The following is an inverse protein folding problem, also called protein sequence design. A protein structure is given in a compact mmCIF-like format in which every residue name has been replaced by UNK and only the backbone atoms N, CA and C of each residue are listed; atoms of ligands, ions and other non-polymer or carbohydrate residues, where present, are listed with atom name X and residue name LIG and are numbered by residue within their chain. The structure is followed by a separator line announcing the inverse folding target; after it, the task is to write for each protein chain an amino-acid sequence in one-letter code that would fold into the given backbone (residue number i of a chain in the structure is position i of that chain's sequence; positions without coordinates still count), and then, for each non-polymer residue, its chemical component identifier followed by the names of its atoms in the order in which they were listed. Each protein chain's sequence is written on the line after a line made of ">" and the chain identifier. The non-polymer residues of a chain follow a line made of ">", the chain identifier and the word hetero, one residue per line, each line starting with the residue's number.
data_IF_421001084006
#
_entry.id   IF_421001084006
#
_cell.length_a   1.000
_cell.length_b   1.000
_cell.length_c   1.000
_cell.angle_alpha   90.00
_cell.angle_beta   90.00
_cell.angle_gamma   90.00
#
_symmetry.space_group_name_H-M   'P 1'
#
loop_
_entity.id
_entity.type
_entity.pdbx_description
1 polymer ?
#
# COMPACT_ATOMS: atom_id res chain seq x y z
N UNK A 1 78.68 -35.74 15.80
CA UNK A 1 77.71 -35.16 14.48
C UNK A 1 76.33 -35.29 14.65
N UNK A 2 75.41 -34.86 14.99
CA UNK A 2 74.27 -34.54 15.21
C UNK A 2 73.77 -33.71 14.17
N UNK A 3 72.65 -34.59 13.27
CA UNK A 3 72.07 -34.01 12.19
C UNK A 3 70.82 -32.27 12.28
N UNK A 4 70.28 -31.47 12.46
CA UNK A 4 69.29 -31.14 12.77
C UNK A 4 67.61 -31.32 12.00
N UNK A 5 66.95 -31.67 13.06
CA UNK A 5 65.48 -31.88 12.28
C UNK A 5 65.08 -30.57 12.08
N UNK A 6 64.26 -30.52 10.40
CA UNK A 6 63.69 -29.89 9.98
C UNK A 6 62.07 -29.84 10.50
N UNK A 7 61.32 -29.17 10.92
CA UNK A 7 60.54 -28.22 11.29
C UNK A 7 59.25 -28.09 10.40
N UNK A 8 59.14 -28.86 9.39
CA UNK A 8 57.71 -29.00 8.24
C UNK A 8 56.49 -27.79 8.56
N UNK A 9 56.41 -27.01 8.76
CA UNK A 9 54.95 -25.96 8.86
C UNK A 9 54.26 -26.31 7.70
N UNK A 10 52.91 -27.06 8.19
CA UNK A 10 52.06 -27.31 7.36
C UNK A 10 51.00 -26.06 7.66
N UNK A 11 51.03 -25.17 6.39
CA UNK A 11 49.82 -23.76 5.95
C UNK A 11 48.42 -24.59 6.06
N UNK A 12 48.12 -24.84 6.74
CA UNK A 12 46.36 -24.89 6.76
C UNK A 12 45.88 -23.58 5.69
N UNK A 13 44.98 -23.75 4.25
CA UNK A 13 44.56 -22.50 4.12
C UNK A 13 43.02 -23.36 4.34
N UNK A 14 42.25 -22.23 5.33
CA UNK A 14 41.24 -21.98 5.07
C UNK A 14 40.43 -21.26 3.58
N UNK A 15 39.81 -22.72 2.82
CA UNK A 15 38.65 -22.11 2.15
C UNK A 15 37.64 -21.61 2.87
N UNK A 16 37.29 -19.93 2.14
CA UNK A 16 36.29 -19.31 2.76
C UNK A 16 35.21 -19.61 1.78
N UNK A 17 34.15 -20.25 2.37
CA UNK A 17 32.73 -20.95 1.36
C UNK A 17 32.13 -19.71 0.97
N UNK A 18 32.41 -18.70 0.18
CA UNK A 18 31.76 -17.66 -0.21
C UNK A 18 30.06 -18.39 -0.78
N UNK A 19 28.67 -17.40 0.86
CA UNK A 19 27.58 -18.20 0.25
C UNK A 19 27.39 -17.10 -1.72
N UNK A 20 27.33 -18.56 -2.36
CA UNK A 20 26.61 -18.47 -3.79
C UNK A 20 25.49 -17.49 -3.53
N UNK A 21 24.52 -16.31 -3.75
CA UNK A 21 23.35 -16.24 -4.26
C UNK A 21 22.94 -16.61 -4.71
N UNK A 22 21.71 -17.90 -4.23
CA UNK A 22 20.76 -18.44 -5.02
C UNK A 22 20.16 -17.33 -5.55
N UNK A 23 19.72 -18.14 -7.01
CA UNK A 23 19.15 -17.23 -7.69
C UNK A 23 17.43 -17.68 -7.22
N UNK A 24 16.78 -16.38 -7.57
CA UNK A 24 15.37 -16.70 -7.00
C UNK A 24 14.94 -17.62 -8.21
N UNK A 25 13.42 -19.09 -7.92
CA UNK A 25 13.39 -20.01 -7.83
C UNK A 25 12.32 -19.00 -9.12
N UNK A 26 12.82 -19.15 -10.64
CA UNK A 26 11.65 -18.48 -11.18
C UNK A 26 10.17 -18.98 -11.28
N UNK A 27 10.11 -20.24 -10.99
CA UNK A 27 8.28 -20.45 -10.83
C UNK A 27 8.38 -20.22 -9.47
N UNK A 28 8.74 -19.39 -8.38
CA UNK A 28 8.10 -19.22 -6.87
C UNK A 28 7.03 -18.01 -7.25
N UNK A 29 5.74 -18.35 -6.75
CA UNK A 29 4.91 -17.79 -6.76
C UNK A 29 4.60 -17.11 -5.64
N UNK A 30 4.79 -15.83 -5.09
CA UNK A 30 4.86 -15.23 -4.07
C UNK A 30 2.91 -13.89 -4.50
N UNK A 31 2.34 -15.03 -2.83
CA UNK A 31 0.94 -13.97 -2.52
C UNK A 31 1.84 -13.01 -1.79
N UNK A 32 1.03 -11.61 -2.54
CA UNK A 32 1.17 -10.36 -2.12
C UNK A 32 -0.20 -9.95 -1.46
N UNK A 33 0.09 -9.48 -0.13
CA UNK A 33 -0.90 -9.70 0.95
C UNK A 33 -1.04 -7.95 0.99
N UNK A 34 -2.56 -7.45 1.05
CA UNK A 34 -3.16 -6.22 1.07
C UNK A 34 -3.74 -5.93 2.04
N UNK A 35 -4.11 -4.93 2.67
CA UNK A 35 -4.84 -4.94 3.90
C UNK A 35 -5.82 -5.67 4.34
N UNK A 36 -6.91 -5.52 5.29
CA UNK A 36 -8.06 -6.29 5.29
C UNK A 36 -8.85 -5.67 4.63
N UNK A 37 -9.74 -6.41 3.26
CA UNK A 37 -10.79 -6.05 2.61
C UNK A 37 -11.83 -5.43 3.04
N UNK A 38 -12.36 -6.40 4.39
CA UNK A 38 -13.78 -6.03 5.18
C UNK A 38 -13.39 -4.77 5.66
N UNK A 39 -12.53 -4.71 6.29
CA UNK A 39 -12.30 -2.88 7.06
C UNK A 39 -12.51 -1.96 5.90
N UNK A 40 -11.98 -1.97 4.92
CA UNK A 40 -11.99 -1.27 3.80
C UNK A 40 -13.57 -0.34 3.71
N UNK A 41 -14.48 -1.02 3.98
CA UNK A 41 -15.89 -0.37 4.07
C UNK A 41 -15.55 0.74 4.96
N UNK A 42 -15.22 0.66 5.92
CA UNK A 42 -15.40 1.88 6.63
C UNK A 42 -14.12 3.30 6.07
N UNK A 43 -13.12 2.47 5.31
CA UNK A 43 -12.37 3.92 4.62
C UNK A 43 -12.95 4.41 3.53
N UNK A 44 -13.33 3.67 2.55
CA UNK A 44 -13.94 4.02 1.12
C UNK A 44 -15.05 5.43 1.11
N UNK A 45 -15.73 5.55 2.27
CA UNK A 45 -16.66 6.57 2.16
C UNK A 45 -15.72 7.76 2.13
N UNK A 46 -14.50 7.61 3.01
CA UNK A 46 -14.45 9.18 2.56
C UNK A 46 -12.68 8.95 1.70
N UNK A 47 -12.47 8.04 1.34
CA UNK A 47 -11.59 8.26 -0.01
C UNK A 47 -12.81 8.21 -1.56
N UNK A 48 -13.73 7.96 -1.54
CA UNK A 48 -15.21 8.60 -2.79
C UNK A 48 -15.03 9.57 -2.47
N UNK A 49 -15.93 10.34 -1.69
CA UNK A 49 -16.37 11.98 -0.96
C UNK A 49 -14.73 12.74 -1.54
N UNK A 50 -14.08 12.35 -0.70
CA UNK A 50 -12.50 13.46 -0.98
C UNK A 50 -11.54 13.29 -2.07
N UNK A 51 -11.49 12.28 -2.50
CA UNK A 51 -10.14 11.61 -4.02
C UNK A 51 -10.97 11.12 -5.24
N UNK A 52 -12.11 10.39 -4.92
CA UNK A 52 -12.97 9.29 -5.64
C UNK A 52 -13.78 10.49 -6.63
N UNK A 53 -14.11 11.36 -6.39
CA UNK A 53 -14.37 12.59 -7.61
C UNK A 53 -14.27 12.73 -8.86
N UNK A 54 -14.82 13.03 -10.29
CA UNK A 54 -14.65 13.04 -11.16
C UNK A 54 -13.83 13.80 -11.65
N UNK A 55 -13.20 14.85 -11.06
CA UNK A 55 -11.82 15.83 -11.30
C UNK A 55 -10.55 15.17 -10.77
N UNK A 56 -10.73 13.86 -10.11
CA UNK A 56 -9.40 13.66 -9.25
C UNK A 56 -9.62 12.17 -9.72
N UNK A 57 -9.98 10.82 -8.56
CA UNK A 57 -9.28 9.70 -9.19
C UNK A 57 -10.63 8.44 -9.48
N UNK A 58 -12.27 9.93 -9.56
CA UNK A 58 -13.25 9.12 -10.16
C UNK A 58 -13.57 8.97 -11.61
N UNK A 59 -12.37 8.87 -11.90
CA UNK A 59 -12.14 8.96 -13.78
C UNK A 59 -11.25 7.89 -14.03
N UNK A 60 -11.69 7.44 -15.20
CA UNK A 60 -10.63 6.35 -16.31
C UNK A 60 -9.08 7.21 -16.58
N UNK A 61 -8.91 8.27 -16.44
CA UNK A 61 -7.40 9.01 -16.98
C UNK A 61 -7.26 8.81 -16.11
N UNK A 62 -7.07 8.58 -14.81
CA UNK A 62 -6.03 8.19 -13.46
C UNK A 62 -5.57 6.78 -13.87
N UNK A 63 -4.24 6.84 -13.10
CA UNK A 63 -3.97 5.46 -12.59
C UNK A 63 -4.13 4.72 -11.30
N UNK A 64 -4.66 5.84 -9.99
CA UNK A 64 -4.96 5.22 -9.39
C UNK A 64 -6.65 5.75 -9.61
N UNK A 65 -7.56 4.76 -9.73
CA UNK A 65 -9.19 4.61 -9.68
C UNK A 65 -9.97 4.53 -8.73
N UNK A 66 -11.01 5.26 -8.43
CA UNK A 66 -11.63 4.90 -7.24
C UNK A 66 -13.33 4.93 -7.93
N UNK A 67 -14.14 4.13 -7.83
CA UNK A 67 -15.63 4.15 -8.25
C UNK A 67 -16.26 4.13 -6.78
N UNK A 68 -17.34 4.98 -7.26
CA UNK A 68 -18.61 5.11 -6.22
C UNK A 68 -19.74 6.64 -5.95
N UNK A 69 -20.49 6.76 -5.77
CA UNK A 69 -21.51 8.02 -5.57
C UNK A 69 -21.02 9.11 -6.38
N UNK A 70 -19.62 9.53 -5.67
CA UNK A 70 -19.11 10.94 -6.09
C UNK A 70 -18.51 10.75 -7.63
N UNK A 71 -17.97 9.74 -8.01
CA UNK A 71 -17.19 9.71 -9.06
C UNK A 71 -17.42 8.38 -10.86
N UNK A 72 -16.63 7.93 -11.00
CA UNK A 72 -16.99 6.76 -11.89
C UNK A 72 -17.71 5.64 -11.03
N UNK A 73 -18.78 5.49 -11.90
CA UNK A 73 -19.47 4.41 -11.89
C UNK A 73 -19.03 2.99 -12.14
N UNK A 74 -19.06 1.79 -11.69
CA UNK A 74 -18.84 0.47 -11.94
C UNK A 74 -19.94 -0.37 -13.14
N UNK A 75 -21.24 -0.03 -13.06
CA UNK A 75 -22.11 0.09 -14.11
C UNK A 75 -22.19 0.75 -15.19
N UNK A 76 -22.68 -0.05 -16.21
CA UNK A 76 -23.09 0.65 -17.10
C UNK A 76 -24.63 1.60 -17.51
N UNK A 77 -24.89 2.63 -17.32
CA UNK A 77 -26.19 3.04 -17.00
C UNK A 77 -26.24 3.87 -15.45
N UNK A 78 -25.21 3.60 -14.84
CA UNK A 78 -25.29 4.20 -13.66
C UNK A 78 -25.03 5.46 -13.31
N UNK A 79 -24.98 6.34 -12.89
CA UNK A 79 -24.74 7.72 -12.94
C UNK A 79 -23.97 8.14 -11.73
N UNK A 80 -23.20 9.02 -11.55
CA UNK A 80 -22.43 9.80 -10.60
C UNK A 80 -23.23 10.54 -9.81
N UNK A 81 -23.54 10.63 -8.25
CA UNK A 81 -24.55 11.60 -7.71
C UNK A 81 -25.92 10.77 -7.02
N UNK A 82 -26.57 9.52 -8.32
CA UNK A 82 -27.77 9.31 -8.29
C UNK A 82 -27.94 8.49 -7.12
N UNK A 83 -27.03 7.11 -7.05
CA UNK A 83 -27.31 5.64 -5.93
C UNK A 83 -26.02 6.08 -5.13
N UNK A 84 -26.28 5.00 -4.37
CA UNK A 84 -25.41 5.03 -3.20
C UNK A 84 -23.88 3.96 -3.92
N UNK A 85 -22.78 4.07 -3.34
CA UNK A 85 -21.89 3.11 -3.63
C UNK A 85 -21.91 1.92 -3.68
N UNK A 86 -22.00 0.82 -4.70
CA UNK A 86 -22.19 -0.71 -4.24
C UNK A 86 -20.96 -1.25 -3.83
N UNK A 87 -21.13 -2.60 -3.58
CA UNK A 87 -20.08 -3.31 -2.52
C UNK A 87 -18.94 -3.88 -3.89
N UNK A 88 -19.38 -3.95 -5.09
CA UNK A 88 -18.62 -4.27 -6.17
C UNK A 88 -17.61 -2.83 -6.68
N UNK A 89 -17.87 -1.52 -6.59
CA UNK A 89 -17.47 -0.74 -6.45
C UNK A 89 -16.45 -0.61 -5.61
N UNK A 90 -16.77 -0.83 -4.15
CA UNK A 90 -15.90 -1.03 -2.86
C UNK A 90 -15.01 -1.76 -3.18
N UNK A 91 -15.12 -2.95 -4.23
CA UNK A 91 -14.17 -3.74 -4.75
C UNK A 91 -13.33 -3.99 -5.22
N UNK A 92 -13.67 -3.16 -6.54
CA UNK A 92 -13.28 -2.58 -7.38
C UNK A 92 -12.21 -1.12 -6.99
N UNK A 93 -12.27 -0.52 -6.11
CA UNK A 93 -11.86 0.61 -5.36
C UNK A 93 -10.32 -0.19 -4.56
N UNK A 94 -10.67 -0.80 -3.35
CA UNK A 94 -10.15 -1.75 -3.21
C UNK A 94 -9.01 -2.15 -4.31
N UNK A 95 -9.25 -3.31 -4.90
CA UNK A 95 -8.28 -3.98 -5.49
C UNK A 95 -7.32 -2.37 -6.86
N UNK A 96 -7.73 -1.57 -6.81
CA UNK A 96 -7.44 -0.54 -7.31
C UNK A 96 -6.26 0.30 -6.92
N UNK A 97 -6.45 -0.09 -5.46
CA UNK A 97 -5.18 0.69 -4.14
C UNK A 97 -4.36 -0.23 -4.34
N UNK A 98 -4.66 -1.31 -3.94
CA UNK A 98 -3.78 -2.53 -3.28
C UNK A 98 -3.18 -2.99 -4.80
N UNK A 99 -3.56 -2.70 -5.96
CA UNK A 99 -2.89 -3.09 -6.95
C UNK A 99 -1.75 -1.72 -7.71
N UNK A 100 -1.92 -0.97 -7.12
CA UNK A 100 -1.22 0.01 -7.74
C UNK A 100 0.47 0.55 -7.59
N UNK A 101 1.02 -0.48 -5.95
CA UNK A 101 2.08 -0.64 -5.56
C UNK A 101 2.44 -2.04 -5.29
N UNK A 102 1.93 -3.07 -5.44
CA UNK A 102 1.50 -3.97 -4.69
C UNK A 102 2.53 -5.02 -3.62
N UNK A 103 3.94 -4.72 -4.26
CA UNK A 103 4.95 -5.47 -3.45
C UNK A 103 5.13 -4.12 -1.66
N UNK A 104 5.28 -2.51 -2.50
CA UNK A 104 5.44 -1.95 -1.46
C UNK A 104 3.96 -2.18 -0.42
N UNK A 105 2.64 -2.34 -0.96
CA UNK A 105 2.02 -2.56 -0.57
C UNK A 105 2.21 -3.51 1.22
N UNK A 106 2.20 -5.11 -0.03
CA UNK A 106 2.52 -5.87 0.95
C UNK A 106 3.54 -5.57 2.12
N UNK A 107 4.77 -4.92 1.84
CA UNK A 107 5.83 -4.95 2.77
C UNK A 107 5.14 -4.21 4.06
N UNK A 108 4.46 -2.77 3.65
CA UNK A 108 3.40 -1.94 4.85
C UNK A 108 2.62 -2.91 5.24
N UNK A 109 1.84 -3.38 4.77
CA UNK A 109 1.36 -4.52 5.89
C UNK A 109 1.78 -5.32 6.83
N UNK A 110 2.75 -6.09 6.09
CA UNK A 110 3.80 -7.07 7.01
C UNK A 110 3.99 -6.51 7.94
N UNK A 111 4.50 -5.37 7.80
CA UNK A 111 5.52 -4.64 8.72
C UNK A 111 3.91 -3.64 9.72
N UNK A 112 2.98 -3.87 9.69
CA UNK A 112 2.35 -3.63 10.75
C UNK A 112 1.50 -2.06 10.37
N UNK A 113 1.75 -1.23 9.35
CA UNK A 113 1.53 -0.32 8.55
C UNK A 113 2.53 1.04 9.43
N UNK A 114 4.05 0.21 9.31
CA UNK A 114 4.91 1.21 10.22
C UNK A 114 5.58 1.59 8.29
N UNK A 115 5.70 2.74 8.74
CA UNK A 115 6.51 3.91 7.43
C UNK A 115 5.22 3.53 6.47
N UNK A 116 4.09 4.78 6.15
CA UNK A 116 2.93 3.72 5.83
C UNK A 116 3.58 5.35 4.33
N UNK A 117 3.99 6.17 4.92
CA UNK A 117 4.50 7.26 3.52
C UNK A 117 6.00 6.55 2.87
N UNK A 118 5.84 4.94 2.98
CA UNK A 118 6.60 4.38 1.46
C UNK A 118 5.57 3.98 -0.04
N UNK A 119 4.24 4.24 0.31
CA UNK A 119 3.15 4.19 -0.43
C UNK A 119 3.08 5.52 -1.07
N UNK A 120 2.67 5.50 -2.21
CA UNK A 120 2.62 6.92 -3.15
C UNK A 120 0.87 7.34 -2.98
N UNK A 121 0.50 6.55 -2.89
CA UNK A 121 -0.77 6.59 -1.71
C UNK A 121 -1.01 7.65 -0.77
N UNK A 122 -0.03 7.24 0.17
CA UNK A 122 0.54 8.29 1.52
C UNK A 122 0.63 9.37 1.34
N UNK A 123 2.41 9.32 0.15
CA UNK A 123 3.23 10.96 0.12
C UNK A 123 2.16 11.33 -0.51
N UNK A 124 1.31 11.13 -1.51
CA UNK A 124 0.40 12.57 -2.71
C UNK A 124 -1.04 12.57 -1.18
N UNK A 125 -1.46 11.85 -0.28
CA UNK A 125 -2.86 12.27 -0.21
C UNK A 125 -2.01 13.41 1.27
N UNK A 126 -0.75 13.45 2.14
CA UNK A 126 0.29 14.39 2.66
C UNK A 126 0.45 15.56 2.01
N UNK A 127 0.94 15.47 0.78
CA UNK A 127 1.44 16.75 -0.16
C UNK A 127 2.86 16.14 -0.12
N UNK A 128 3.30 15.60 0.39
CA UNK A 128 4.77 15.25 0.19
C UNK A 128 5.56 15.32 -0.82
N UNK A 129 4.66 14.17 -1.71
CA UNK A 129 5.04 13.69 -2.84
C UNK A 129 4.43 15.11 -3.75
N UNK A 130 4.90 15.42 -5.31
CA UNK A 130 3.82 16.22 -6.30
C UNK A 130 2.32 15.91 -6.45
N UNK A 131 1.42 16.25 -5.98
CA UNK A 131 0.10 16.05 -6.17
C UNK A 131 -0.99 17.11 -6.92
N UNK A 132 -1.90 16.91 -8.25
CA UNK A 132 -2.52 17.99 -9.23
C UNK A 132 -3.71 18.33 -7.71
N UNK A 133 -4.18 17.60 -6.45
CA UNK A 133 -5.11 17.87 -5.62
C UNK A 133 -4.96 18.40 -4.56
N UNK A 134 -3.27 18.69 -4.08
CA UNK A 134 -2.64 19.33 -3.61
C UNK A 134 -2.32 18.43 -2.06
N UNK A 135 -2.22 18.62 -1.04
CA UNK A 135 -2.33 17.66 0.57
C UNK A 135 -4.08 18.33 0.73
N UNK A 136 -4.25 16.91 1.02
CA UNK A 136 -5.52 16.58 1.21
C UNK A 136 -5.86 15.98 2.64
N UNK A 137 -4.60 15.51 3.19
CA UNK A 137 -4.07 15.10 4.67
C UNK A 137 -3.31 15.85 5.09
N UNK A 138 -3.07 15.76 6.89
CA UNK A 138 -2.38 15.79 7.77
C UNK A 138 -1.84 15.23 8.05
N UNK A 139 -0.85 14.83 8.40
CA UNK A 139 -0.42 14.12 9.54
C UNK A 139 -0.49 13.57 10.83
N UNK A 140 -1.04 12.60 11.14
CA UNK A 140 -1.94 12.31 12.41
C UNK A 140 -3.28 13.03 12.70
N UNK A 141 -3.61 13.54 11.53
CA UNK A 141 -5.32 14.23 11.00
C UNK A 141 -6.13 13.27 11.36
N UNK A 142 -7.47 12.95 11.26
CA UNK A 142 -8.56 11.75 11.62
C UNK A 142 -8.87 11.22 9.92
N UNK A 143 -8.26 12.37 8.99
CA UNK A 143 -8.25 11.20 7.59
C UNK A 143 -7.02 10.55 7.44
N UNK A 144 -5.71 11.06 7.94
CA UNK A 144 -4.66 10.19 7.71
C UNK A 144 -5.10 9.01 9.05
N UNK A 145 -5.81 9.01 10.00
CA UNK A 145 -5.43 8.07 10.84
C UNK A 145 -6.44 7.28 10.25
N UNK A 146 -7.32 7.40 9.52
CA UNK A 146 -8.38 6.24 8.81
C UNK A 146 -7.41 5.69 7.81
N UNK A 147 -6.49 6.24 6.90
CA UNK A 147 -5.71 5.38 6.15
C UNK A 147 -4.50 4.18 6.77
N UNK A 148 -4.00 5.06 7.77
CA UNK A 148 -2.95 4.46 8.01
C UNK A 148 -3.49 3.57 9.17
N UNK A 149 -4.40 3.79 10.37
CA UNK A 149 -4.96 2.72 10.65
C UNK A 149 -5.47 1.28 9.83
N UNK A 150 -5.77 1.51 8.69
CA UNK A 150 -6.31 0.77 8.16
C UNK A 150 -5.42 -0.49 7.49
N UNK A 151 -3.98 0.57 7.00
CA UNK A 151 -2.65 -0.15 6.40
C UNK A 151 -2.15 -0.60 7.64
N UNK A 152 -2.33 -0.76 9.07
CA UNK A 152 -1.44 -1.36 10.19
C UNK A 152 -2.70 -2.80 10.40
N UNK A 153 -3.94 -2.83 9.95
CA UNK A 153 -4.73 -3.60 10.28
C UNK A 153 -5.50 -3.97 11.54
N UNK A 154 -5.89 -2.52 12.23
CA UNK A 154 -6.43 -1.78 13.07
C UNK A 154 -7.37 -0.73 12.76
N UNK A 155 -8.06 -0.89 11.86
CA UNK A 155 -8.95 0.35 11.12
C UNK A 155 -9.80 0.72 12.28
N UNK A 156 -9.55 2.71 12.89
CA UNK A 156 -9.91 3.26 13.63
C UNK A 156 -11.32 4.06 12.68
N UNK A 157 -12.22 3.20 12.65
CA UNK A 157 -13.66 3.21 12.52
C UNK A 157 -14.22 4.71 12.85
N UNK A 158 -14.38 5.10 14.23
CA UNK A 158 -14.36 6.41 14.33
C UNK A 158 -13.52 7.57 14.04
N UNK A 159 -12.45 7.37 13.49
CA UNK A 159 -11.55 8.26 12.38
C UNK A 159 -11.93 8.48 11.41
N UNK A 160 -12.29 6.84 10.64
CA UNK A 160 -12.66 7.33 9.46
C UNK A 160 -13.67 7.91 9.23
N UNK A 161 -14.90 7.67 10.11
CA UNK A 161 -16.37 8.35 10.14
C UNK A 161 -15.94 9.93 10.51
N UNK A 162 -14.92 10.45 10.74
CA UNK A 162 -14.59 11.90 11.31
C UNK A 162 -13.84 12.86 9.64
N UNK A 163 -13.57 11.77 9.21
CA UNK A 163 -12.87 12.45 7.94
C UNK A 163 -14.11 12.43 7.42
N UNK A 164 -14.69 11.68 7.14
CA UNK A 164 -15.74 12.37 6.12
C UNK A 164 -16.44 13.19 5.92
N UNK A 165 -16.87 14.05 7.23
CA UNK A 165 -17.46 14.80 7.70
C UNK A 165 -16.27 16.33 7.84
N UNK A 166 -14.98 15.93 7.86
CA UNK A 166 -14.01 17.06 8.05
C UNK A 166 -14.08 18.01 6.96
N UNK A 167 -13.68 19.33 6.77
CA UNK A 167 -13.78 20.34 5.95
C UNK A 167 -12.56 19.96 5.42
#
# INVERSE_FOLDING_TARGET
>A
MTLPFAKRTIAAFLAAAIPACAAPDPNATTTLAGPDRASFDSVQPFLDHRCGTLDCHGTRYRNLRLWGHDGMRLAFGDVPGASPTTSAEVDASYAAIVALEPEIMNAVVADHGAHPERLTLVRKARGTEKHAGGAIVAVGDVRDVCITSWLAGQTDETACAAALVYP
#
